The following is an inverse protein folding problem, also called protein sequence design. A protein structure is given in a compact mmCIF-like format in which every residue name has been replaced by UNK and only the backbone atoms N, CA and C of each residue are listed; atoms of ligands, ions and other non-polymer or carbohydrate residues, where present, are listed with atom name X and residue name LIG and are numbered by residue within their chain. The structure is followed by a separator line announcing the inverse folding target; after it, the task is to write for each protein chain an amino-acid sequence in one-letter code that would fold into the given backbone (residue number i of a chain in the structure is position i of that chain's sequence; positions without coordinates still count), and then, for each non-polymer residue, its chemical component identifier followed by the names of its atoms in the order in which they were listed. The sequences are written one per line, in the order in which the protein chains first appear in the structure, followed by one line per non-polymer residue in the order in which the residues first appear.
data_IF_976242581239
#
_entry.id   IF_976242581239
#
_cell.length_a   1.000
_cell.length_b   1.000
_cell.length_c   1.000
_cell.angle_alpha   90.00
_cell.angle_beta   90.00
_cell.angle_gamma   90.00
#
_symmetry.space_group_name_H-M   'P 1'
#
loop_
_entity.id
_entity.type
_entity.pdbx_description
1 polymer ?
#
# COMPACT_ATOMS: atom_id res chain seq x y z
N UNK A 1 54.17 8.51 49.10
CA UNK A 1 52.83 8.35 50.42
C UNK A 1 51.98 8.20 49.05
N UNK A 2 51.49 6.87 49.00
CA UNK A 2 51.26 5.57 49.76
C UNK A 2 50.41 6.40 50.14
N UNK A 3 49.18 5.70 50.74
CA UNK A 3 48.42 4.36 50.46
C UNK A 3 46.99 4.71 50.38
N UNK A 4 45.94 3.74 50.13
CA UNK A 4 44.98 2.92 50.45
C UNK A 4 43.65 3.69 50.14
N UNK A 5 42.26 2.95 50.56
CA UNK A 5 42.26 1.72 50.50
C UNK A 5 40.43 1.02 50.25
N UNK A 6 40.16 0.34 49.29
CA UNK A 6 39.45 -0.44 49.76
C UNK A 6 37.64 -0.35 49.40
N UNK A 7 36.21 -0.57 49.06
CA UNK A 7 36.36 -1.74 47.93
C UNK A 7 35.08 -2.11 47.55
N UNK A 8 34.51 -2.73 46.71
CA UNK A 8 33.21 -3.98 46.28
C UNK A 8 31.89 -3.49 45.96
N UNK A 9 31.47 -3.86 44.98
CA UNK A 9 31.66 -5.38 44.35
C UNK A 9 30.97 -5.41 42.90
N UNK A 10 30.93 -6.73 42.42
CA UNK A 10 30.09 -7.32 41.12
C UNK A 10 30.16 -6.63 39.71
N UNK A 11 31.21 -7.57 38.49
CA UNK A 11 31.43 -9.19 38.90
C UNK A 11 31.58 -9.11 37.29
N UNK A 12 33.02 -9.70 37.03
CA UNK A 12 33.72 -10.76 36.55
C UNK A 12 33.31 -10.67 34.95
N UNK A 13 34.05 -9.97 34.23
CA UNK A 13 35.51 -10.37 33.30
C UNK A 13 35.58 -11.85 32.43
N UNK A 14 35.86 -11.40 31.69
CA UNK A 14 36.53 -11.98 30.48
C UNK A 14 37.63 -13.34 31.06
N UNK A 15 37.56 -14.61 30.37
CA UNK A 15 38.57 -15.26 30.80
C UNK A 15 38.99 -16.29 29.71
N UNK A 16 39.82 -15.71 28.83
CA UNK A 16 40.54 -16.35 27.70
C UNK A 16 41.49 -17.83 28.44
N UNK A 17 41.00 -18.74 27.99
CA UNK A 17 41.85 -20.28 28.63
C UNK A 17 42.52 -20.43 27.68
N UNK A 18 43.85 -20.55 27.32
CA UNK A 18 44.65 -21.40 26.65
C UNK A 18 44.38 -22.33 26.55
N UNK A 19 43.72 -23.58 26.13
CA UNK A 19 43.64 -24.92 25.85
C UNK A 19 44.83 -25.34 25.39
N UNK A 20 45.59 -26.55 25.84
CA UNK A 20 46.26 -27.71 24.88
C UNK A 20 47.41 -27.09 24.31
N UNK A 21 48.32 -27.70 25.10
CA UNK A 21 50.08 -27.87 24.49
C UNK A 21 50.34 -28.92 25.00
N UNK A 22 49.71 -29.75 24.35
CA UNK A 22 49.95 -31.31 25.03
C UNK A 22 49.86 -32.47 24.18
N UNK A 23 49.52 -32.42 22.77
CA UNK A 23 49.16 -33.23 21.79
C UNK A 23 50.49 -34.08 21.28
N UNK A 24 51.52 -33.08 21.28
CA UNK A 24 52.78 -33.81 20.53
C UNK A 24 53.62 -34.80 21.56
N UNK A 25 53.24 -34.99 23.09
CA UNK A 25 54.09 -36.17 23.69
C UNK A 25 53.24 -37.52 23.45
N UNK A 26 51.78 -37.47 23.36
CA UNK A 26 50.79 -38.84 23.15
C UNK A 26 51.07 -39.34 21.65
N UNK A 27 51.41 -38.47 20.49
CA UNK A 27 51.32 -39.35 19.57
C UNK A 27 52.51 -39.81 19.54
N UNK A 28 54.21 -39.78 20.09
CA UNK A 28 55.00 -40.01 20.22
C UNK A 28 54.97 -41.42 20.95
N UNK A 29 54.53 -41.87 22.04
CA UNK A 29 54.11 -42.57 23.44
C UNK A 29 53.18 -43.97 22.14
N UNK A 30 52.34 -43.34 21.71
CA UNK A 30 51.33 -44.53 20.56
C UNK A 30 52.38 -45.05 19.39
N UNK A 31 53.02 -44.16 18.98
CA UNK A 31 54.06 -44.42 17.90
C UNK A 31 55.21 -46.15 18.25
N UNK A 32 55.39 -45.09 19.44
CA UNK A 32 56.66 -46.66 20.32
C UNK A 32 55.93 -48.21 20.80
N UNK A 33 54.55 -47.44 21.17
CA UNK A 33 53.91 -49.29 21.83
C UNK A 33 53.42 -49.96 20.13
N UNK A 34 53.41 -48.80 19.26
CA UNK A 34 52.61 -49.69 17.91
C UNK A 34 54.52 -50.50 17.53
N UNK A 35 55.42 -50.18 17.64
CA UNK A 35 56.67 -50.16 16.79
C UNK A 35 56.98 -51.49 18.25
N UNK A 36 57.11 -51.59 19.59
CA UNK A 36 56.76 -52.61 20.16
C UNK A 36 56.22 -53.82 19.81
N UNK A 37 54.93 -53.34 19.63
CA UNK A 37 54.11 -54.93 18.86
C UNK A 37 54.25 -55.45 17.96
N UNK A 38 55.18 -54.59 17.03
CA UNK A 38 55.29 -55.22 15.71
C UNK A 38 56.85 -56.09 15.92
N UNK A 39 57.53 -56.02 17.10
CA UNK A 39 58.54 -56.85 17.59
C UNK A 39 58.22 -57.79 18.03
N UNK A 40 57.19 -58.26 18.64
CA UNK A 40 56.48 -59.48 19.03
C UNK A 40 56.06 -60.92 18.04
N UNK A 41 56.24 -60.82 16.69
CA UNK A 41 56.07 -61.78 15.88
C UNK A 41 57.25 -62.55 15.10
N UNK A 42 58.18 -62.55 16.07
CA UNK A 42 59.49 -63.36 15.70
C UNK A 42 59.37 -64.61 16.52
N UNK A 43 59.16 -65.66 15.78
CA UNK A 43 59.58 -67.01 16.78
C UNK A 43 58.13 -67.66 17.36
N UNK A 44 57.57 -68.46 16.79
CA UNK A 44 56.31 -69.53 17.07
C UNK A 44 56.38 -70.61 15.36
N UNK A 45 56.65 -71.84 15.48
CA UNK A 45 56.26 -72.64 14.39
C UNK A 45 55.19 -73.01 13.82
N UNK A 46 55.11 -72.80 12.68
CA UNK A 46 54.20 -73.68 11.50
C UNK A 46 53.68 -74.79 12.16
N UNK A 47 52.67 -75.19 12.36
CA UNK A 47 52.06 -76.02 11.36
C UNK A 47 50.49 -75.99 11.74
N UNK A 48 49.93 -75.58 12.71
CA UNK A 48 48.08 -75.67 13.30
C UNK A 48 47.84 -74.49 13.12
N UNK A 49 48.26 -73.07 12.84
CA UNK A 49 47.65 -71.76 12.42
C UNK A 49 47.10 -71.75 11.55
N UNK A 50 47.34 -72.20 10.49
CA UNK A 50 46.97 -71.88 9.10
C UNK A 50 45.74 -71.88 9.05
N UNK A 51 44.22 -72.38 8.86
CA UNK A 51 43.03 -72.20 9.41
C UNK A 51 42.75 -71.37 10.33
N UNK A 52 43.04 -71.07 11.24
CA UNK A 52 42.77 -69.83 11.91
C UNK A 52 42.78 -68.22 11.46
N UNK A 53 44.24 -68.15 10.90
CA UNK A 53 45.13 -67.11 10.35
C UNK A 53 43.85 -66.79 9.04
N UNK A 54 43.75 -67.59 8.45
CA UNK A 54 42.88 -67.58 6.88
C UNK A 54 41.36 -67.10 7.89
N UNK A 55 41.13 -67.62 8.78
CA UNK A 55 39.25 -67.64 8.98
C UNK A 55 39.23 -66.05 9.81
N UNK A 56 40.78 -66.08 10.26
CA UNK A 56 41.06 -64.43 11.04
C UNK A 56 41.49 -63.19 9.99
N UNK A 57 41.66 -63.81 9.07
CA UNK A 57 42.14 -62.55 7.82
C UNK A 57 40.66 -62.59 6.67
N UNK A 58 39.55 -63.18 6.65
CA UNK A 58 37.95 -63.48 5.97
C UNK A 58 37.56 -62.48 7.06
N UNK A 59 37.58 -62.48 8.39
CA UNK A 59 36.56 -62.32 8.91
C UNK A 59 36.86 -60.83 9.04
N UNK A 60 38.24 -60.29 8.93
CA UNK A 60 38.88 -59.10 8.53
C UNK A 60 38.56 -58.47 7.76
N UNK A 61 38.29 -59.36 6.76
CA UNK A 61 37.88 -58.66 5.58
C UNK A 61 36.44 -58.10 5.37
N UNK A 62 35.40 -59.18 6.09
CA UNK A 62 34.15 -58.93 6.10
C UNK A 62 34.12 -57.39 7.50
N UNK A 63 34.66 -57.47 8.27
CA UNK A 63 34.45 -56.44 8.71
C UNK A 63 34.77 -54.85 8.40
N UNK A 64 36.10 -54.84 7.64
CA UNK A 64 36.34 -53.95 6.40
C UNK A 64 35.18 -53.27 5.61
N UNK A 65 34.84 -54.19 4.98
CA UNK A 65 33.76 -54.17 4.58
C UNK A 65 32.54 -54.05 5.55
N UNK A 66 31.88 -54.50 6.26
CA UNK A 66 30.71 -53.64 7.40
C UNK A 66 31.22 -52.14 7.55
N UNK A 67 32.44 -51.96 7.81
CA UNK A 67 32.80 -50.62 8.10
C UNK A 67 32.91 -49.35 7.45
N UNK A 68 33.54 -49.82 5.79
CA UNK A 68 33.04 -49.09 4.47
C UNK A 68 31.35 -48.99 4.53
N UNK A 69 30.76 -49.92 4.69
CA UNK A 69 29.20 -49.90 4.32
C UNK A 69 28.57 -48.94 5.29
N UNK A 70 28.64 -49.19 6.80
CA UNK A 70 28.69 -48.39 7.92
C UNK A 70 28.88 -46.71 7.45
N UNK A 71 30.42 -46.72 7.35
CA UNK A 71 31.14 -45.42 6.96
C UNK A 71 30.13 -44.78 5.92
N UNK A 72 29.59 -45.23 4.70
CA UNK A 72 28.85 -45.23 3.44
C UNK A 72 27.55 -44.50 4.00
N UNK A 73 27.03 -45.32 5.04
CA UNK A 73 25.66 -44.81 5.56
C UNK A 73 25.44 -43.51 6.28
N UNK A 74 26.85 -43.69 7.09
CA UNK A 74 26.98 -42.17 7.94
C UNK A 74 27.08 -41.21 6.91
N UNK A 75 27.72 -41.01 5.93
CA UNK A 75 27.93 -40.47 5.03
C UNK A 75 26.73 -39.91 4.43
N UNK A 76 25.35 -40.69 3.82
CA UNK A 76 24.18 -40.59 3.54
C UNK A 76 23.32 -39.87 4.40
N UNK A 77 23.65 -40.22 5.68
CA UNK A 77 22.69 -39.27 6.47
C UNK A 77 23.36 -38.45 7.11
N UNK A 78 24.47 -38.02 7.20
CA UNK A 78 25.03 -36.45 7.44
C UNK A 78 24.35 -35.87 6.24
N UNK A 79 24.41 -36.09 4.69
CA UNK A 79 23.84 -35.21 3.53
C UNK A 79 22.21 -35.47 3.84
N UNK A 80 21.72 -36.34 4.31
CA UNK A 80 20.04 -36.43 4.70
C UNK A 80 20.08 -35.23 5.72
N UNK A 81 21.07 -35.03 6.92
CA UNK A 81 20.47 -34.33 7.72
C UNK A 81 20.84 -32.75 7.49
N UNK A 82 21.75 -32.45 6.75
CA UNK A 82 21.84 -31.23 6.29
C UNK A 82 20.62 -30.62 5.12
N UNK A 83 20.24 -32.04 4.39
CA UNK A 83 19.22 -30.84 3.73
C UNK A 83 17.78 -31.20 4.52
N UNK A 84 17.62 -31.78 5.50
CA UNK A 84 16.80 -31.90 6.09
C UNK A 84 16.94 -29.95 7.42
N UNK A 85 18.24 -29.67 8.14
CA UNK A 85 18.48 -28.80 8.33
C UNK A 85 18.33 -27.29 7.64
N UNK A 86 18.59 -27.36 6.19
CA UNK A 86 18.25 -26.14 5.12
C UNK A 86 16.95 -26.01 5.23
N UNK A 87 15.65 -27.50 5.12
CA UNK A 87 14.67 -26.83 5.05
C UNK A 87 13.93 -26.33 6.16
N UNK A 88 14.63 -27.20 7.48
CA UNK A 88 14.00 -26.31 8.84
C UNK A 88 14.31 -25.12 9.19
N UNK A 89 15.56 -24.33 8.61
CA UNK A 89 16.07 -22.93 8.63
C UNK A 89 14.97 -21.92 6.93
N UNK A 90 14.59 -22.84 6.18
CA UNK A 90 13.88 -22.26 5.17
C UNK A 90 12.54 -22.27 5.73
N UNK A 91 11.89 -23.14 6.35
CA UNK A 91 10.65 -23.06 7.35
C UNK A 91 10.49 -21.80 8.30
N UNK A 92 11.76 -21.72 9.01
CA UNK A 92 11.81 -20.63 10.20
C UNK A 92 11.98 -19.63 9.67
N UNK A 93 12.43 -19.05 8.68
CA UNK A 93 12.58 -18.34 7.85
C UNK A 93 11.25 -17.75 7.35
N UNK A 94 10.74 -18.60 6.51
CA UNK A 94 9.31 -18.45 6.25
C UNK A 94 8.64 -18.25 6.96
N UNK A 95 8.63 -19.02 7.94
CA UNK A 95 7.83 -18.47 9.77
C UNK A 95 7.66 -17.11 9.61
N UNK A 96 8.91 -16.66 9.58
CA UNK A 96 9.84 -15.25 10.48
C UNK A 96 9.37 -13.86 9.35
N UNK A 97 9.00 -14.49 7.71
CA UNK A 97 8.35 -14.11 6.79
C UNK A 97 7.00 -13.30 7.35
N UNK A 98 6.20 -14.66 7.42
CA UNK A 98 4.56 -15.21 7.88
C UNK A 98 4.42 -14.00 8.62
N UNK A 99 4.94 -14.14 10.04
CA UNK A 99 4.98 -13.67 11.07
C UNK A 99 4.44 -11.90 10.97
N UNK A 100 5.77 -11.37 10.38
CA UNK A 100 6.30 -10.15 9.58
C UNK A 100 4.75 -9.79 8.71
N UNK A 101 4.39 -10.23 7.70
CA UNK A 101 3.27 -10.08 6.81
C UNK A 101 2.01 -10.08 7.85
N UNK A 102 1.77 -10.50 8.94
CA UNK A 102 0.70 -11.11 9.85
C UNK A 102 0.40 -9.39 10.42
N UNK A 103 1.75 -9.20 10.71
CA UNK A 103 2.13 -8.02 11.76
C UNK A 103 2.01 -6.37 10.90
N UNK A 104 1.79 -6.63 9.82
CA UNK A 104 1.87 -5.10 8.59
C UNK A 104 0.49 -5.33 8.10
N UNK A 105 0.14 -6.87 8.22
CA UNK A 105 -2.02 -7.10 7.95
C UNK A 105 -2.77 -6.17 9.43
N UNK A 106 -2.04 -6.27 10.46
CA UNK A 106 -2.48 -6.17 11.95
C UNK A 106 -2.09 -4.71 11.71
N UNK A 107 -1.29 -4.23 11.50
CA UNK A 107 -1.07 -2.78 11.33
C UNK A 107 -2.00 -2.10 10.54
N UNK A 108 -2.09 -2.51 9.71
CA UNK A 108 -3.36 -2.08 8.28
C UNK A 108 -4.36 -2.02 8.89
N UNK A 109 -4.87 -3.48 9.20
CA UNK A 109 -6.16 -3.14 9.82
C UNK A 109 -6.88 -2.47 11.10
N UNK A 110 -5.80 -2.31 12.12
CA UNK A 110 -5.57 -0.79 13.08
C UNK A 110 -5.97 0.52 12.27
N UNK A 111 -4.92 1.09 11.29
CA UNK A 111 -5.06 2.15 10.51
C UNK A 111 -6.50 2.23 10.33
N UNK A 112 -6.81 1.00 9.52
CA UNK A 112 -8.37 1.00 8.52
C UNK A 112 -9.48 0.86 9.91
N UNK A 113 -9.10 0.21 10.69
CA UNK A 113 -10.38 0.30 11.90
C UNK A 113 -10.59 2.29 12.58
N UNK A 114 -9.33 2.73 12.57
CA UNK A 114 -9.08 4.19 13.26
C UNK A 114 -9.54 4.93 11.86
N UNK A 115 -9.36 4.43 10.78
CA UNK A 115 -10.02 5.40 9.89
C UNK A 115 -11.29 5.05 9.38
N UNK A 116 -12.20 4.29 9.90
CA UNK A 116 -13.67 4.19 10.29
C UNK A 116 -14.40 4.11 11.28
N UNK A 117 -13.80 4.97 12.46
CA UNK A 117 -14.39 4.79 13.46
C UNK A 117 -13.89 6.75 13.46
N UNK A 118 -12.83 7.16 13.15
CA UNK A 118 -13.09 8.66 13.60
C UNK A 118 -14.02 9.26 12.34
N UNK A 119 -14.84 8.70 11.17
CA UNK A 119 -15.73 9.22 10.65
C UNK A 119 -16.93 9.14 11.11
N UNK A 120 -17.23 7.86 11.93
CA UNK A 120 -18.49 7.12 12.89
C UNK A 120 -18.93 8.60 14.26
N UNK A 121 -17.32 8.73 14.67
CA UNK A 121 -17.70 10.06 15.78
C UNK A 121 -18.13 11.41 14.71
N UNK A 122 -17.81 11.43 13.93
CA UNK A 122 -17.49 12.82 12.87
C UNK A 122 -19.26 12.71 12.35
N UNK A 123 -19.98 11.59 11.90
CA UNK A 123 -21.05 11.31 11.62
C UNK A 123 -21.94 11.69 12.90
N UNK A 124 -21.88 10.93 14.21
CA UNK A 124 -22.52 11.64 15.30
C UNK A 124 -22.81 12.25 15.80
N UNK A 125 -21.43 13.34 15.68
CA UNK A 125 -21.44 15.00 16.05
C UNK A 125 -22.26 15.59 14.60
N UNK A 126 -21.93 15.35 13.44
CA UNK A 126 -22.84 15.59 12.44
C UNK A 126 -24.81 15.05 12.62
N UNK A 127 -24.98 13.92 12.98
CA UNK A 127 -26.72 14.27 13.42
C UNK A 127 -26.88 14.60 14.91
N UNK A 128 -25.51 15.12 15.81
CA UNK A 128 -25.74 15.98 16.90
C UNK A 128 -26.75 17.29 16.62
N UNK A 129 -25.68 17.85 15.33
CA UNK A 129 -25.94 19.27 14.64
C UNK A 129 -26.83 19.18 14.04
N UNK A 130 -27.20 17.98 13.22
CA UNK A 130 -28.67 18.02 12.65
C UNK A 130 -29.73 18.25 13.48
N UNK A 131 -29.55 17.54 14.61
CA UNK A 131 -30.74 17.60 15.85
C UNK A 131 -30.98 18.71 16.20
N UNK A 132 -29.75 19.93 16.45
CA UNK A 132 -30.17 20.87 17.17
C UNK A 132 -30.26 21.91 15.92
N UNK A 133 -29.96 21.80 14.80
CA UNK A 133 -30.71 22.68 13.75
C UNK A 133 -32.29 22.64 13.44
N UNK A 134 -32.57 21.37 13.71
CA UNK A 134 -33.79 20.97 13.20
C UNK A 134 -34.72 22.03 14.65
N UNK A 135 -33.81 21.56 15.88
CA UNK A 135 -34.42 22.02 16.64
C UNK A 135 -34.96 23.02 16.60
N UNK A 136 -33.43 24.29 15.90
CA UNK A 136 -33.78 25.46 16.04
C UNK A 136 -34.40 26.41 14.80
N UNK A 137 -34.65 25.18 13.67
CA UNK A 137 -35.70 25.66 12.76
C UNK A 137 -36.81 25.41 13.00
N UNK A 138 -37.20 24.76 13.59
CA UNK A 138 -38.39 24.45 14.49
C UNK A 138 -38.78 26.06 15.60
N UNK A 139 -38.66 25.78 15.45
CA UNK A 139 -37.89 27.64 16.59
C UNK A 139 -37.83 28.85 15.99
N UNK A 140 -37.16 28.89 14.64
CA UNK A 140 -37.35 30.22 13.53
C UNK A 140 -38.71 29.77 12.76
N UNK A 141 -39.16 28.91 12.58
CA UNK A 141 -40.67 28.40 12.52
C UNK A 141 -41.60 29.03 13.20
N UNK A 142 -41.46 29.10 14.37
CA UNK A 142 -42.52 29.26 15.56
C UNK A 142 -42.15 30.69 15.34
N UNK A 143 -41.26 31.64 14.96
CA UNK A 143 -40.71 32.87 15.36
C UNK A 143 -41.28 33.73 14.39
N UNK A 144 -40.96 33.11 13.23
CA UNK A 144 -40.95 33.58 11.62
C UNK A 144 -42.92 33.49 11.10
N UNK A 145 -43.82 32.29 12.44
CA UNK A 145 -45.12 32.51 12.43
C UNK A 145 -45.88 33.21 12.98
N UNK A 146 -45.06 34.01 14.39
CA UNK A 146 -45.20 34.79 15.33
C UNK A 146 -44.33 36.50 14.61
N UNK A 147 -44.06 36.51 13.83
CA UNK A 147 -43.53 37.91 13.71
C UNK A 147 -44.36 38.27 11.97
N UNK A 148 -44.81 36.93 11.47
CA UNK A 148 -46.09 37.15 10.15
C UNK A 148 -47.48 37.58 11.01
N UNK A 149 -47.45 37.11 11.85
CA UNK A 149 -49.10 37.29 12.73
C UNK A 149 -49.03 39.29 12.81
N UNK A 150 -47.83 39.49 13.85
CA UNK A 150 -47.38 41.01 14.11
C UNK A 150 -47.12 41.70 12.69
N UNK A 151 -46.79 41.13 11.76
CA UNK A 151 -46.72 41.53 10.26
C UNK A 151 -48.19 41.80 9.77
N UNK A 152 -49.14 41.14 9.85
CA UNK A 152 -50.10 41.25 9.22
C UNK A 152 -51.21 42.22 10.04
N UNK A 153 -50.82 42.37 11.86
CA UNK A 153 -50.93 43.45 12.21
C UNK A 153 -50.45 44.66 12.38
N UNK A 154 -49.40 45.16 11.50
CA UNK A 154 -48.24 45.91 11.28
C UNK A 154 -48.85 46.73 9.85
N UNK A 155 -49.20 45.63 9.03
CA UNK A 155 -49.33 45.66 7.16
C UNK A 155 -51.39 46.52 7.52
N UNK A 156 -51.98 46.01 8.41
CA UNK A 156 -53.04 46.63 9.01
C UNK A 156 -53.20 47.94 9.59
N UNK A 157 -52.24 48.47 10.39
CA UNK A 157 -52.07 49.47 11.03
C UNK A 157 -51.39 50.69 9.72
N UNK A 158 -50.79 50.11 9.15
CA UNK A 158 -49.95 50.50 8.08
C UNK A 158 -51.05 50.71 6.92
N UNK A 159 -51.37 49.66 6.84
CA UNK A 159 -53.04 50.11 5.74
C UNK A 159 -53.70 51.72 5.76
N UNK A 160 -53.75 51.34 7.18
CA UNK A 160 -54.68 52.80 7.80
C UNK A 160 -53.86 53.46 7.68
N UNK A 161 -51.86 54.21 7.73
CA UNK A 161 -51.09 55.32 7.66
C UNK A 161 -50.92 55.57 6.13
N UNK A 162 -51.09 54.50 5.26
CA UNK A 162 -50.38 54.55 3.65
C UNK A 162 -51.95 54.73 2.99
N UNK A 163 -52.56 55.77 3.37
CA UNK A 163 -53.68 55.98 2.30
C UNK A 163 -53.08 57.71 2.59
N UNK A 164 -51.77 57.92 2.36
CA UNK A 164 -51.26 59.77 2.55
C UNK A 164 -50.25 59.84 1.98
N UNK A 165 -49.11 58.71 1.20
CA UNK A 165 -48.38 59.23 0.57
C UNK A 165 -47.38 58.45 -0.52
N UNK A 166 -46.99 58.96 -1.41
CA UNK A 166 -46.19 58.41 -3.13
C UNK A 166 -44.89 57.78 -2.90
N UNK A 167 -44.88 57.11 -3.84
CA UNK A 167 -43.74 56.20 -3.74
C UNK A 167 -42.03 57.19 -4.31
N UNK A 168 -40.98 56.45 -3.64
CA UNK A 168 -39.80 57.26 -4.32
C UNK A 168 -39.17 55.64 -5.29
N UNK A 169 -38.58 56.34 -6.17
CA UNK A 169 -37.89 55.46 -7.34
C UNK A 169 -36.97 54.69 -7.06
N UNK A 170 -36.71 53.30 -7.45
CA UNK A 170 -35.59 52.31 -7.07
C UNK A 170 -34.20 52.43 -7.82
N UNK A 171 -32.83 52.51 -7.75
CA UNK A 171 -31.72 52.68 -8.25
C UNK A 171 -30.87 51.37 -8.20
N UNK A 172 -30.31 50.75 -9.19
CA UNK A 172 -29.97 49.46 -9.63
C UNK A 172 -28.76 49.62 -9.49
N UNK A 173 -27.94 48.64 -8.94
CA UNK A 173 -26.74 48.29 -8.05
C UNK A 173 -26.23 46.86 -8.15
N UNK A 174 -25.78 46.82 -9.36
CA UNK A 174 -24.33 45.72 -9.52
C UNK A 174 -23.47 45.11 -8.99
N UNK A 175 -23.30 44.00 -7.91
CA UNK A 175 -22.57 43.54 -6.93
C UNK A 175 -21.34 42.25 -7.63
N UNK A 176 -20.83 42.34 -7.53
CA UNK A 176 -19.59 40.91 -7.74
C UNK A 176 -19.88 40.22 -7.29
N UNK A 177 -20.21 38.72 -7.35
CA UNK A 177 -20.22 37.41 -6.52
C UNK A 177 -19.42 36.77 -6.12
N UNK A 178 -19.17 37.48 -4.98
CA UNK A 178 -17.88 36.70 -3.82
C UNK A 178 -19.32 35.91 -3.22
N UNK A 179 -19.90 35.05 -3.47
CA UNK A 179 -21.41 34.92 -2.19
C UNK A 179 -21.56 33.21 -3.37
N UNK A 180 -21.07 32.10 -3.17
CA UNK A 180 -21.27 31.11 -4.16
C UNK A 180 -20.59 30.13 -3.82
N UNK A 181 -20.21 29.45 -2.28
CA UNK A 181 -19.74 28.28 -2.06
C UNK A 181 -20.91 27.23 -1.62
N UNK A 182 -22.16 27.36 -1.68
CA UNK A 182 -23.22 26.02 -1.70
C UNK A 182 -23.55 25.76 -3.09
N UNK A 183 -24.16 26.75 -3.88
CA UNK A 183 -24.55 26.67 -5.22
C UNK A 183 -23.77 25.76 -6.38
N UNK A 184 -22.06 26.19 -6.31
CA UNK A 184 -21.30 25.69 -7.30
C UNK A 184 -21.13 24.12 -6.98
N UNK A 185 -20.90 23.74 -5.25
CA UNK A 185 -20.46 22.90 -4.70
C UNK A 185 -21.85 21.83 -4.76
N UNK A 186 -22.71 22.28 -4.65
CA UNK A 186 -24.28 21.49 -4.56
C UNK A 186 -24.58 21.27 -5.87
N UNK A 187 -24.26 21.10 -6.87
CA UNK A 187 -24.77 21.54 -8.57
C UNK A 187 -23.64 20.69 -8.52
N UNK A 188 -22.35 20.55 -8.17
CA UNK A 188 -21.69 19.75 -8.92
C UNK A 188 -21.51 18.02 -7.97
N UNK A 189 -21.72 18.54 -6.68
CA UNK A 189 -22.18 17.12 -5.91
C UNK A 189 -22.93 16.24 -6.60
N UNK A 190 -24.32 17.31 -7.01
CA UNK A 190 -25.25 16.51 -7.69
C UNK A 190 -24.78 15.53 -8.94
N UNK A 191 -24.28 16.34 -9.96
CA UNK A 191 -23.71 15.97 -10.90
C UNK A 191 -22.68 14.34 -10.62
N UNK A 192 -22.13 14.59 -9.30
CA UNK A 192 -21.17 13.23 -9.04
C UNK A 192 -21.63 12.02 -8.56
N UNK A 193 -23.30 12.30 -7.61
CA UNK A 193 -23.85 11.65 -7.08
C UNK A 193 -24.68 10.51 -8.69
N UNK A 194 -24.84 11.22 -9.58
CA UNK A 194 -25.33 10.68 -10.42
C UNK A 194 -24.51 9.82 -11.10
N UNK A 195 -23.67 10.69 -11.66
CA UNK A 195 -22.34 9.69 -11.87
C UNK A 195 -21.72 8.46 -11.58
N UNK A 196 -21.89 8.51 -10.19
CA UNK A 196 -21.28 7.25 -9.03
C UNK A 196 -22.57 6.37 -9.10
N UNK A 197 -23.78 6.83 -9.32
CA UNK A 197 -24.60 5.61 -9.58
C UNK A 197 -25.02 5.35 -11.25
N UNK A 198 -24.16 5.27 -11.76
CA UNK A 198 -24.00 5.13 -13.31
C UNK A 198 -24.90 5.67 -14.38
N UNK A 199 -25.81 6.33 -13.51
CA UNK A 199 -26.48 6.97 -14.44
C UNK A 199 -26.58 8.36 -15.49
N UNK A 200 -25.22 7.89 -16.24
CA UNK A 200 -24.47 8.62 -17.27
C UNK A 200 -25.43 10.05 -17.79
N UNK A 201 -26.90 9.46 -18.50
CA UNK A 201 -27.59 10.36 -19.01
C UNK A 201 -28.09 11.03 -18.37
N UNK A 202 -28.28 11.76 -17.03
CA UNK A 202 -28.64 12.29 -16.19
C UNK A 202 -27.39 12.98 -15.27
N UNK A 203 -26.09 12.55 -15.35
CA UNK A 203 -24.98 13.14 -15.17
C UNK A 203 -24.34 13.98 -15.82
N UNK A 204 -23.93 13.99 -17.33
CA UNK A 204 -23.58 14.74 -18.28
C UNK A 204 -24.22 16.10 -18.21
N UNK A 205 -25.61 16.19 -18.34
CA UNK A 205 -26.11 17.74 -18.63
C UNK A 205 -26.28 18.26 -17.71
N UNK A 206 -25.80 17.90 -16.34
CA UNK A 206 -25.50 18.59 -15.17
C UNK A 206 -24.45 18.85 -14.68
N UNK A 207 -22.97 18.66 -15.28
CA UNK A 207 -21.69 18.71 -15.60
C UNK A 207 -21.61 19.84 -16.82
N UNK A 208 -22.29 19.72 -17.96
CA UNK A 208 -22.51 20.83 -18.45
C UNK A 208 -22.94 22.04 -18.63
N UNK A 209 -24.19 21.68 -17.39
CA UNK A 209 -24.63 22.74 -16.74
C UNK A 209 -23.45 23.79 -15.81
N UNK A 210 -23.14 22.61 -15.10
CA UNK A 210 -22.24 23.55 -14.15
C UNK A 210 -21.22 24.25 -14.87
N UNK A 211 -20.79 23.44 -16.10
CA UNK A 211 -19.63 24.26 -16.73
C UNK A 211 -19.67 25.55 -17.85
N UNK A 212 -21.59 25.31 -17.79
CA UNK A 212 -21.90 26.90 -18.44
C UNK A 212 -21.98 27.99 -17.36
N UNK A 213 -22.25 27.53 -16.07
CA UNK A 213 -22.54 28.46 -14.96
C UNK A 213 -21.28 28.88 -14.04
N UNK A 214 -20.60 27.54 -14.32
CA UNK A 214 -19.48 27.88 -13.74
C UNK A 214 -17.82 27.75 -13.86
N UNK A 215 -17.54 28.07 -14.84
CA UNK A 215 -16.41 27.92 -15.85
C UNK A 215 -15.34 28.17 -15.18
N UNK A 216 -15.12 29.06 -14.40
CA UNK A 216 -13.92 29.27 -13.56
C UNK A 216 -13.45 28.74 -11.93
N UNK A 217 -14.33 27.94 -11.92
CA UNK A 217 -13.95 27.49 -10.52
C UNK A 217 -13.52 26.56 -10.46
N UNK A 218 -12.67 26.06 -9.04
CA UNK A 218 -11.58 25.12 -9.23
C UNK A 218 -11.90 23.58 -9.62
N UNK A 219 -13.62 23.44 -9.36
CA UNK A 219 -13.91 22.18 -9.53
C UNK A 219 -14.66 22.22 -11.39
N UNK A 220 -14.25 22.92 -11.82
CA UNK A 220 -14.48 23.15 -13.57
C UNK A 220 -13.62 22.48 -14.30
N UNK A 221 -12.64 22.25 -14.03
CA UNK A 221 -11.32 20.87 -14.63
C UNK A 221 -11.94 19.85 -14.01
N UNK A 222 -12.66 19.56 -13.13
CA UNK A 222 -12.82 18.38 -12.73
C UNK A 222 -14.21 17.95 -13.39
N UNK A 223 -15.07 18.54 -13.56
CA UNK A 223 -16.42 18.75 -14.06
C UNK A 223 -16.23 18.22 -15.46
N UNK A 224 -15.39 19.05 -16.34
CA UNK A 224 -14.70 18.38 -17.60
C UNK A 224 -14.17 17.12 -17.85
N UNK A 225 -13.80 17.20 -16.65
CA UNK A 225 -12.81 15.67 -16.77
C UNK A 225 -13.95 14.50 -16.68
N UNK A 226 -14.92 14.53 -15.79
CA UNK A 226 -16.03 13.73 -15.34
C UNK A 226 -16.75 13.62 -16.93
N UNK A 227 -17.11 14.97 -18.08
CA UNK A 227 -17.68 14.65 -18.93
C UNK A 227 -17.03 13.72 -19.93
N UNK A 228 -15.57 13.63 -19.47
CA UNK A 228 -14.65 12.69 -20.79
C UNK A 228 -14.78 11.79 -19.95
N UNK A 229 -14.76 10.91 -18.79
CA UNK A 229 -15.13 9.56 -18.12
C UNK A 229 -16.12 9.08 -18.95
N UNK A 230 -17.43 9.73 -18.39
CA UNK A 230 -18.73 9.29 -18.88
C UNK A 230 -18.69 9.12 -20.43
N UNK A 231 -18.16 9.90 -21.08
CA UNK A 231 -17.80 9.50 -22.53
C UNK A 231 -17.17 7.98 -23.14
N UNK A 232 -15.96 8.03 -22.38
CA UNK A 232 -15.18 6.57 -22.24
C UNK A 232 -16.41 5.50 -21.33
N UNK A 233 -16.64 5.83 -20.82
CA UNK A 233 -18.18 4.84 -20.05
C UNK A 233 -18.98 3.88 -20.65
N UNK A 234 -19.55 5.23 -21.42
CA UNK A 234 -20.04 4.87 -22.68
C UNK A 234 -19.36 4.01 -24.12
N UNK A 235 -18.53 4.05 -24.33
CA UNK A 235 -17.69 3.55 -24.85
C UNK A 235 -17.43 4.53 -26.34
N UNK A 236 -17.95 6.19 -26.17
CA UNK A 236 -17.96 6.91 -26.84
C UNK A 236 -16.22 7.49 -27.20
N UNK A 237 -15.01 6.47 -27.37
CA UNK A 237 -13.99 7.11 -27.05
C UNK A 237 -13.28 8.31 -27.72
N UNK A 238 -13.70 8.11 -28.87
CA UNK A 238 -13.78 9.53 -29.93
C UNK A 238 -13.75 10.89 -28.92
N UNK A 239 -15.29 10.82 -28.68
CA UNK A 239 -15.57 11.91 -27.53
C UNK A 239 -14.98 12.37 -26.69
N UNK A 240 -14.62 10.44 -25.84
CA UNK A 240 -13.93 10.87 -24.68
C UNK A 240 -12.47 11.54 -24.95
N UNK A 241 -11.71 11.55 -25.85
CA UNK A 241 -10.58 11.77 -26.01
C UNK A 241 -10.37 13.74 -26.39
N UNK A 242 -11.85 14.10 -27.12
CA UNK A 242 -11.63 15.91 -27.01
C UNK A 242 -12.46 15.91 -26.07
N UNK A 243 -13.11 15.38 -25.07
CA UNK A 243 -13.52 15.91 -23.49
C UNK A 243 -12.19 15.89 -23.02
N UNK A 244 -11.34 15.40 -22.86
CA UNK A 244 -9.99 15.31 -22.51
C UNK A 244 -9.16 16.24 -23.04
N UNK A 245 -8.90 16.72 -23.88
CA UNK A 245 -8.31 17.67 -24.83
C UNK A 245 -8.58 19.00 -24.45
N UNK A 246 -9.89 19.14 -23.88
CA UNK A 246 -10.83 20.42 -23.55
C UNK A 246 -9.91 20.43 -21.64
N UNK A 247 -10.14 19.46 -20.83
CA UNK A 247 -9.61 19.81 -20.08
C UNK A 247 -7.91 20.08 -19.95
N UNK A 248 -7.15 19.90 -20.55
CA UNK A 248 -5.86 19.67 -20.99
C UNK A 248 -5.63 20.82 -21.51
N UNK A 249 -6.53 21.66 -22.74
CA UNK A 249 -6.15 23.15 -23.15
C UNK A 249 -6.76 24.42 -22.55
N UNK A 250 -8.46 23.50 -21.97
CA UNK A 250 -9.06 25.23 -20.86
C UNK A 250 -8.59 24.76 -19.50
N UNK A 251 -7.83 24.14 -19.23
CA UNK A 251 -7.30 23.96 -17.51
C UNK A 251 -5.86 23.42 -17.54
N UNK A 252 -4.77 24.14 -17.75
CA UNK A 252 -3.58 23.94 -18.26
C UNK A 252 -3.00 23.93 -16.69
N UNK A 253 -2.98 23.01 -15.55
CA UNK A 253 -2.53 22.60 -14.37
C UNK A 253 -3.62 22.83 -13.32
N UNK A 254 -5.01 22.28 -13.79
CA UNK A 254 -5.63 21.81 -12.55
C UNK A 254 -5.13 20.35 -12.19
N UNK A 255 -5.75 20.37 -10.54
CA UNK A 255 -5.26 19.08 -10.08
C UNK A 255 -5.90 17.74 -11.14
N UNK A 256 -6.42 17.28 -11.93
CA UNK A 256 -6.92 16.66 -12.66
C UNK A 256 -6.48 16.12 -14.02
N UNK A 257 -5.57 17.52 -14.51
CA UNK A 257 -4.82 17.35 -15.88
C UNK A 257 -4.21 15.67 -15.86
N UNK A 258 -3.27 15.59 -14.85
CA UNK A 258 -2.49 14.45 -14.87
C UNK A 258 -3.74 13.05 -15.22
N UNK A 259 -4.61 13.03 -14.51
CA UNK A 259 -5.91 12.02 -15.08
C UNK A 259 -6.69 11.82 -16.57
N UNK A 260 -6.68 13.22 -16.48
CA UNK A 260 -6.96 13.57 -17.82
C UNK A 260 -6.37 12.98 -18.69
N UNK A 261 -5.16 13.44 -18.71
CA UNK A 261 -4.17 13.29 -19.29
C UNK A 261 -3.94 12.00 -19.79
N UNK A 262 -3.75 10.81 -18.84
CA UNK A 262 -3.65 9.62 -18.74
C UNK A 262 -5.38 8.79 -18.99
N UNK A 263 -6.09 9.28 -19.47
CA UNK A 263 -7.44 8.75 -19.45
C UNK A 263 -7.58 9.10 -21.00
N UNK A 264 -6.96 10.26 -21.50
CA UNK A 264 -6.91 10.13 -23.11
C UNK A 264 -6.00 9.29 -23.18
N UNK A 265 -5.05 8.80 -23.05
CA UNK A 265 -3.60 7.95 -22.82
C UNK A 265 -5.14 6.47 -23.79
N UNK A 266 -5.76 6.32 -22.20
CA UNK A 266 -6.43 5.09 -22.11
C UNK A 266 -7.42 4.87 -22.99
N UNK A 267 -8.24 5.89 -23.61
CA UNK A 267 -9.35 5.85 -24.64
C UNK A 267 -8.89 5.59 -25.75
N UNK A 268 -7.12 6.52 -25.94
CA UNK A 268 -6.67 5.88 -27.59
C UNK A 268 -6.12 4.40 -27.45
N UNK A 269 -6.15 3.84 -26.62
CA UNK A 269 -5.50 2.46 -26.80
C UNK A 269 -7.38 1.65 -26.72
N UNK A 270 -7.91 2.20 -26.57
CA UNK A 270 -9.66 1.60 -27.03
C UNK A 270 -9.97 1.85 -28.24
N UNK A 271 -9.51 2.76 -28.78
CA UNK A 271 -9.44 2.98 -30.08
C UNK A 271 -8.33 2.31 -31.34
N UNK A 272 -7.69 1.86 -30.25
CA UNK A 272 -6.12 0.65 -30.99
C UNK A 272 -5.09 1.52 -31.90
N UNK A 273 -5.32 2.64 -31.17
CA UNK A 273 -3.97 4.05 -31.43
C UNK A 273 -2.98 3.71 -30.73
N UNK A 274 -2.27 2.98 -30.47
CA UNK A 274 -1.31 2.44 -29.79
C UNK A 274 -0.36 3.37 -29.69
N UNK A 275 0.54 3.69 -31.20
CA UNK A 275 1.32 4.76 -30.75
C UNK A 275 0.81 6.29 -30.02
N UNK A 276 -0.15 6.51 -30.63
CA UNK A 276 -0.41 7.73 -30.01
C UNK A 276 -0.95 7.58 -28.50
N UNK A 277 -1.51 6.57 -27.86
CA UNK A 277 -1.82 6.50 -26.57
C UNK A 277 -0.63 6.34 -25.76
N UNK A 278 0.72 5.76 -26.82
CA UNK A 278 1.70 5.88 -26.26
C UNK A 278 2.44 6.87 -25.61
N UNK A 279 2.25 8.26 -26.42
CA UNK A 279 2.87 9.20 -26.39
C UNK A 279 2.06 10.03 -25.60
N UNK A 280 0.67 9.95 -25.47
CA UNK A 280 -0.22 10.36 -24.45
C UNK A 280 0.86 10.08 -22.99
N UNK A 281 1.03 8.62 -22.62
CA UNK A 281 1.33 8.34 -21.44
C UNK A 281 2.77 8.45 -20.95
N UNK A 282 3.74 8.72 -21.85
CA UNK A 282 4.97 9.69 -21.62
C UNK A 282 4.69 11.31 -21.78
N UNK A 283 3.64 11.65 -21.91
CA UNK A 283 3.56 13.15 -21.63
C UNK A 283 2.62 13.30 -20.20
N UNK A 284 2.49 11.97 -19.84
CA UNK A 284 2.03 11.98 -18.22
C UNK A 284 3.20 12.14 -17.39
N UNK A 285 4.42 11.01 -17.52
CA UNK A 285 5.75 11.01 -17.19
C UNK A 285 6.36 12.18 -16.88
N UNK A 286 6.57 12.76 -18.58
CA UNK A 286 7.21 14.27 -17.92
C UNK A 286 6.54 15.48 -17.40
N UNK A 287 5.24 15.77 -17.52
CA UNK A 287 4.66 16.63 -17.69
C UNK A 287 4.25 16.86 -15.68
N UNK A 288 3.99 15.43 -15.47
CA UNK A 288 3.08 15.06 -13.80
C UNK A 288 3.98 13.63 -13.27
N UNK A 289 5.42 14.32 -13.24
CA UNK A 289 6.45 13.41 -12.56
C UNK A 289 6.24 12.55 -11.67
N UNK A 290 5.57 13.92 -10.81
CA UNK A 290 5.10 12.94 -8.90
C UNK A 290 3.24 12.75 -8.88
N UNK A 291 2.94 12.50 -9.95
CA UNK A 291 1.18 11.93 -10.06
C UNK A 291 1.37 10.51 -9.76
N UNK A 292 -0.47 10.59 -9.38
CA UNK A 292 -0.27 8.77 -8.95
C UNK A 292 -0.03 8.06 -9.97
N UNK A 293 -0.64 8.59 -11.24
CA UNK A 293 -0.85 7.54 -12.46
C UNK A 293 0.20 7.61 -13.34
N UNK A 294 1.45 8.31 -13.15
CA UNK A 294 2.74 8.26 -13.98
C UNK A 294 3.31 7.16 -13.56
N UNK A 295 3.42 6.29 -12.71
CA UNK A 295 3.94 4.85 -12.67
C UNK A 295 3.11 3.84 -13.56
N UNK A 296 1.91 4.12 -12.91
CA UNK A 296 0.87 3.70 -14.27
C UNK A 296 1.12 3.86 -15.59
N UNK A 297 1.16 5.21 -15.98
CA UNK A 297 1.54 5.20 -17.24
C UNK A 297 2.63 4.66 -17.57
N UNK A 298 3.65 4.66 -17.02
CA UNK A 298 5.19 3.89 -17.61
C UNK A 298 4.57 2.23 -17.83
N UNK A 299 4.27 1.64 -17.23
CA UNK A 299 3.71 0.38 -17.19
C UNK A 299 2.38 -0.07 -18.41
N UNK A 300 2.26 0.88 -19.15
CA UNK A 300 1.29 0.89 -19.63
C UNK A 300 2.20 0.69 -21.55
N UNK A 301 3.36 2.15 -20.79
CA UNK A 301 4.14 2.40 -22.44
C UNK A 301 5.07 0.38 -22.74
N UNK A 302 5.23 0.19 -21.57
CA UNK A 302 6.05 -1.21 -21.57
C UNK A 302 5.40 -1.79 -22.06
N UNK A 303 4.11 -2.21 -21.89
CA UNK A 303 2.70 -3.12 -22.30
C UNK A 303 2.62 -3.00 -23.89
N UNK A 304 3.06 -1.62 -23.98
CA UNK A 304 2.44 -1.41 -26.06
C UNK A 304 3.75 -1.88 -26.35
N UNK A 305 5.03 -1.83 -25.99
CA UNK A 305 5.84 -1.96 -26.83
C UNK A 305 5.83 -3.19 -26.51
N UNK A 306 5.92 -4.69 -26.38
CA UNK A 306 5.87 -6.05 -25.97
C UNK A 306 4.92 -6.54 -26.92
N UNK A 307 3.79 -5.65 -27.78
CA UNK A 307 2.43 -6.07 -28.12
C UNK A 307 2.52 -5.77 -29.60
N UNK A 308 3.52 -4.79 -29.92
CA UNK A 308 3.92 -4.18 -31.67
C UNK A 308 4.92 -5.81 -32.38
N UNK A 309 4.61 -6.25 -32.68
CA UNK A 309 5.40 -7.60 -33.94
C UNK A 309 7.01 -6.82 -34.09
#
# INVERSE_FOLDING_TARGET
MFKANITHLNGTRRSSLRVVKSSGQVLTLWTVLLLMAMGFVANVPLHAQKKEIIQLQRDMAILQEQVRETTRQISQMSERIAVQHNLMQQNLDTSGKLHQAVAVIERSLAKQTDAVITPVTTISTRVDSLTNRFSAVREAVDEMNSRLGKVQQQVEDIKNQVSTLPPPVMEDGTGAATGGGTSSETLFNSALSDYHRGTFESAEPQFEDYLRMFPRTVLASEAQYYLGDISYQQEKFEEAVKRFDQVLEEYPGGRISADAQFKKGMALLKLQRGPAARKEFHNVIERFPNSNVAPVAEAQIERIGDSTP
#
